data_IF_668780156470
#
_entry.id   IF_668780156470
#
_cell.length_a   1.000
_cell.length_b   1.000
_cell.length_c   1.000
_cell.angle_alpha   90.00
_cell.angle_beta   90.00
_cell.angle_gamma   90.00
#
_symmetry.space_group_name_H-M   'P 1'
#
loop_
_entity.id
_entity.type
_entity.pdbx_description
1 polymer ?
#
# COMPACT_ATOMS: atom_id res chain seq x y z
N UNK A 1 -17.96 37.48 -14.86
CA UNK A 1 -17.92 36.33 -15.08
C UNK A 1 -17.56 35.13 -15.32
N UNK A 2 -18.84 35.11 -16.68
CA UNK A 2 -18.44 34.64 -17.78
C UNK A 2 -17.34 34.54 -18.52
N UNK A 3 -16.64 35.44 -18.47
CA UNK A 3 -15.51 35.48 -19.94
C UNK A 3 -14.29 35.07 -18.85
N UNK A 4 -13.82 34.97 -17.50
CA UNK A 4 -13.22 34.78 -17.30
C UNK A 4 -12.72 33.13 -17.04
N UNK A 5 -14.15 32.08 -16.88
CA UNK A 5 -14.16 31.07 -16.68
C UNK A 5 -13.86 30.67 -18.32
N UNK A 6 -14.53 31.12 -19.68
CA UNK A 6 -13.73 31.01 -20.40
C UNK A 6 -12.62 30.79 -21.10
N UNK A 7 -12.07 32.03 -20.43
CA UNK A 7 -10.03 32.21 -20.63
C UNK A 7 -9.78 31.11 -19.84
N UNK A 8 -10.04 30.80 -19.00
CA UNK A 8 -9.40 29.60 -17.65
C UNK A 8 -9.58 28.40 -18.27
N UNK A 9 -10.50 28.14 -19.31
CA UNK A 9 -10.82 26.76 -19.86
C UNK A 9 -10.34 26.53 -21.08
N UNK A 10 -10.16 27.78 -21.87
CA UNK A 10 -9.13 28.06 -22.77
C UNK A 10 -7.80 27.94 -23.02
N UNK A 11 -6.97 28.25 -21.70
CA UNK A 11 -5.91 28.17 -21.23
C UNK A 11 -5.75 26.67 -20.61
N UNK A 12 -6.53 25.84 -20.09
CA UNK A 12 -6.75 24.41 -19.53
C UNK A 12 -6.60 23.97 -21.33
N UNK A 13 -7.42 23.91 -22.15
CA UNK A 13 -6.94 22.95 -23.39
C UNK A 13 -6.17 23.44 -24.15
N UNK A 14 -5.64 24.67 -24.02
CA UNK A 14 -4.25 24.72 -24.95
C UNK A 14 -3.16 24.21 -23.69
N UNK A 15 -2.64 24.11 -22.81
CA UNK A 15 -1.72 23.27 -21.87
C UNK A 15 -1.94 21.75 -22.68
N UNK A 16 -3.29 20.84 -22.14
CA UNK A 16 -3.06 19.64 -22.99
C UNK A 16 -2.74 19.33 -24.24
N UNK A 17 -3.30 20.32 -24.99
CA UNK A 17 -2.66 19.71 -26.64
C UNK A 17 -1.20 20.33 -26.51
N UNK A 18 -0.27 21.17 -25.97
CA UNK A 18 1.08 21.41 -25.82
C UNK A 18 1.59 19.98 -25.07
N UNK A 19 0.93 19.27 -24.17
CA UNK A 19 1.59 18.62 -23.49
C UNK A 19 1.57 17.26 -24.32
N UNK A 20 0.84 16.69 -25.05
CA UNK A 20 0.80 16.00 -26.47
C UNK A 20 1.55 16.05 -27.26
N UNK A 21 2.34 17.72 -27.68
CA UNK A 21 3.33 17.53 -28.66
C UNK A 21 4.95 17.48 -27.95
N UNK A 22 4.40 17.16 -27.12
CA UNK A 22 6.27 17.41 -26.00
C UNK A 22 6.92 16.16 -26.56
N UNK A 23 6.86 14.72 -26.57
CA UNK A 23 6.85 13.80 -27.07
C UNK A 23 8.11 14.09 -28.83
N UNK A 24 7.07 14.97 -29.59
CA UNK A 24 7.60 15.34 -30.78
C UNK A 24 8.88 16.58 -30.85
N UNK A 25 8.63 17.50 -30.22
CA UNK A 25 9.61 18.60 -29.73
C UNK A 25 10.56 18.16 -29.29
N UNK A 26 10.92 17.11 -28.31
CA UNK A 26 12.05 16.25 -28.01
C UNK A 26 12.50 15.39 -28.47
N UNK A 27 12.08 14.64 -29.63
CA UNK A 27 12.45 13.74 -31.06
C UNK A 27 12.81 14.93 -31.88
N UNK A 28 12.60 16.43 -31.82
CA UNK A 28 12.63 17.21 -32.91
C UNK A 28 12.21 17.04 -34.20
N UNK A 29 11.00 16.71 -34.45
CA UNK A 29 9.76 16.27 -35.66
C UNK A 29 8.84 16.85 -35.70
N UNK A 30 8.36 18.35 -34.88
CA UNK A 30 7.51 19.01 -34.52
C UNK A 30 7.62 20.20 -36.03
N UNK A 31 6.87 20.51 -36.51
CA UNK A 31 6.69 21.20 -37.59
C UNK A 31 6.96 22.94 -37.35
N UNK A 32 7.74 24.30 -37.90
CA UNK A 32 8.08 24.95 -37.19
C UNK A 32 7.30 25.50 -36.32
N UNK A 33 5.64 26.02 -36.44
CA UNK A 33 5.27 26.77 -36.12
C UNK A 33 4.60 26.12 -34.78
N UNK A 34 4.60 24.55 -34.40
CA UNK A 34 3.87 23.40 -33.54
C UNK A 34 5.15 23.61 -32.68
N UNK A 35 6.55 23.51 -33.22
CA UNK A 35 7.42 23.64 -32.13
C UNK A 35 7.65 25.28 -31.58
N UNK A 36 7.82 25.89 -32.21
CA UNK A 36 7.84 27.50 -31.79
C UNK A 36 6.51 28.00 -30.68
N UNK A 37 5.61 27.58 -30.77
CA UNK A 37 4.27 27.39 -29.75
C UNK A 37 4.85 26.71 -28.62
N UNK A 38 4.90 25.34 -28.27
CA UNK A 38 5.75 24.38 -27.84
C UNK A 38 6.95 25.11 -26.65
N UNK A 39 7.95 25.39 -27.26
CA UNK A 39 8.59 26.28 -26.83
C UNK A 39 8.39 27.75 -26.05
N UNK A 40 7.73 28.53 -26.80
CA UNK A 40 7.20 30.01 -25.84
C UNK A 40 6.14 29.06 -24.25
N UNK A 41 5.55 28.35 -24.87
CA UNK A 41 4.56 27.45 -23.77
C UNK A 41 5.14 26.97 -22.22
N UNK A 42 7.10 26.20 -22.73
CA UNK A 42 7.41 25.85 -21.86
C UNK A 42 8.82 26.63 -21.71
N UNK A 43 8.36 28.24 -21.77
CA UNK A 43 9.22 29.57 -20.99
C UNK A 43 8.64 29.40 -19.80
N UNK A 44 7.23 29.32 -19.81
CA UNK A 44 6.34 30.16 -18.58
C UNK A 44 5.30 29.00 -17.72
N UNK A 45 5.34 27.48 -18.30
CA UNK A 45 4.58 26.60 -18.02
C UNK A 45 6.02 25.78 -17.14
N UNK A 46 5.39 25.75 -15.88
CA UNK A 46 6.59 24.74 -15.23
C UNK A 46 6.12 23.05 -14.94
N UNK A 47 4.96 22.82 -15.22
CA UNK A 47 4.63 21.77 -15.07
C UNK A 47 4.92 21.04 -17.07
N UNK A 48 4.94 21.54 -17.88
CA UNK A 48 5.40 20.80 -18.98
C UNK A 48 6.47 20.82 -19.21
N UNK A 49 7.77 21.76 -18.48
CA UNK A 49 9.10 21.72 -18.01
C UNK A 49 9.36 20.37 -17.42
N UNK A 50 8.35 19.96 -16.37
CA UNK A 50 8.90 19.32 -15.47
C UNK A 50 9.06 17.48 -16.83
N UNK A 51 7.61 17.71 -17.25
CA UNK A 51 6.88 16.83 -18.19
C UNK A 51 8.27 16.01 -19.14
N UNK A 52 8.81 17.35 -19.71
CA UNK A 52 9.84 17.32 -20.82
C UNK A 52 11.18 16.57 -20.09
N UNK A 53 11.66 17.32 -18.95
CA UNK A 53 13.12 16.68 -18.18
C UNK A 53 12.55 14.91 -18.31
N UNK A 54 11.38 14.86 -17.55
CA UNK A 54 10.81 12.96 -17.61
C UNK A 54 11.30 12.70 -18.72
N UNK A 55 10.37 13.30 -20.10
CA UNK A 55 10.77 12.42 -21.32
C UNK A 55 12.02 12.73 -21.39
N UNK A 56 12.60 13.74 -21.34
CA UNK A 56 13.88 13.45 -21.81
C UNK A 56 15.18 12.26 -20.35
N UNK A 57 15.16 12.00 -19.49
CA UNK A 57 15.28 11.08 -18.71
C UNK A 57 15.28 9.56 -19.01
N UNK A 58 14.01 9.62 -20.30
CA UNK A 58 13.65 7.78 -20.42
C UNK A 58 14.34 7.82 -22.07
N UNK A 59 14.20 9.02 -22.63
CA UNK A 59 15.31 8.89 -23.80
C UNK A 59 16.50 8.47 -24.02
N UNK A 60 17.37 9.25 -22.67
CA UNK A 60 18.16 9.26 -22.08
C UNK A 60 18.93 7.43 -21.59
N UNK A 61 18.09 6.75 -20.79
CA UNK A 61 18.27 5.63 -20.88
C UNK A 61 17.75 4.53 -22.00
N UNK A 62 17.31 4.89 -22.38
CA UNK A 62 16.85 4.52 -24.19
C UNK A 62 18.33 4.37 -24.98
N UNK A 63 19.12 5.39 -24.92
CA UNK A 63 20.38 5.65 -25.90
C UNK A 63 21.30 4.73 -24.86
N UNK A 64 21.54 4.20 -23.84
CA UNK A 64 22.61 3.57 -22.52
C UNK A 64 22.58 2.44 -23.13
N UNK A 65 21.87 1.89 -24.21
CA UNK A 65 22.06 0.45 -25.04
C UNK A 65 22.96 1.12 -26.35
N UNK A 66 24.20 1.29 -26.61
CA UNK A 66 25.25 0.83 -27.67
C UNK A 66 25.80 0.36 -27.13
N UNK A 67 26.23 -1.38 -27.78
CA UNK A 67 27.16 -1.98 -27.69
C UNK A 67 26.66 -3.00 -28.34
N UNK A 68 26.95 -3.38 -29.68
CA UNK A 68 26.51 -4.39 -30.83
C UNK A 68 25.04 -4.68 -30.66
N UNK A 69 24.21 -4.02 -32.03
CA UNK A 69 22.89 -4.53 -32.22
C UNK A 69 23.18 -5.36 -33.03
N UNK A 70 22.92 -6.81 -32.64
CA UNK A 70 23.47 -8.12 -33.25
C UNK A 70 23.18 -7.68 -34.64
N UNK A 71 23.78 -8.22 -35.33
CA UNK A 71 23.14 -8.45 -36.88
C UNK A 71 22.39 -9.81 -36.82
N UNK A 72 20.92 -9.34 -36.62
CA UNK A 72 19.89 -10.68 -37.15
C UNK A 72 20.68 -11.29 -38.25
N UNK A 73 20.67 -12.41 -38.03
CA UNK A 73 20.86 -13.84 -38.97
C UNK A 73 19.50 -14.04 -39.99
N UNK A 74 19.10 -13.51 -40.83
CA UNK A 74 17.62 -13.83 -41.28
C UNK A 74 17.02 -15.74 -41.43
N UNK A 75 18.68 -16.45 -41.24
CA UNK A 75 18.20 -17.63 -41.47
C UNK A 75 17.73 -18.16 -39.81
N UNK A 76 17.67 -17.52 -38.75
CA UNK A 76 16.91 -17.45 -37.59
C UNK A 76 15.96 -17.36 -37.08
N UNK A 77 15.67 -16.14 -37.90
CA UNK A 77 14.02 -15.27 -37.64
C UNK A 77 13.18 -16.19 -38.74
N UNK A 78 13.63 -16.55 -40.10
CA UNK A 78 12.80 -17.99 -40.45
C UNK A 78 12.27 -19.04 -39.52
N UNK A 79 13.69 -19.63 -38.84
CA UNK A 79 13.25 -20.90 -38.43
C UNK A 79 12.66 -20.66 -37.25
N UNK A 80 12.51 -18.89 -36.24
CA UNK A 80 11.82 -19.08 -35.32
C UNK A 80 10.04 -18.80 -35.99
N UNK A 81 9.97 -18.16 -36.91
CA UNK A 81 8.68 -17.94 -38.03
C UNK A 81 8.17 -19.86 -37.88
N UNK A 82 9.05 -20.80 -38.29
CA UNK A 82 8.29 -21.97 -38.84
C UNK A 82 7.97 -22.73 -37.29
N UNK A 83 8.91 -21.80 -36.05
CA UNK A 83 8.26 -22.79 -35.02
C UNK A 83 6.88 -22.25 -34.28
N UNK A 84 6.72 -21.37 -34.44
CA UNK A 84 5.59 -20.65 -34.05
C UNK A 84 4.42 -20.98 -34.69
N UNK A 85 4.33 -20.96 -36.05
CA UNK A 85 3.40 -21.83 -36.96
C UNK A 85 3.55 -23.55 -36.57
N UNK A 86 4.15 -23.73 -36.18
CA UNK A 86 3.97 -25.41 -35.89
C UNK A 86 3.94 -25.70 -34.38
N UNK A 87 3.86 -24.80 -33.32
CA UNK A 87 3.17 -24.76 -31.91
C UNK A 87 1.54 -24.65 -32.46
N UNK A 88 0.96 -23.31 -32.92
CA UNK A 88 -0.71 -23.45 -32.90
C UNK A 88 -1.29 -24.42 -33.42
N UNK A 89 -0.54 -25.47 -34.30
CA UNK A 89 -1.55 -26.83 -34.67
C UNK A 89 -1.36 -27.99 -33.50
N UNK A 90 -0.91 -28.27 -32.35
CA UNK A 90 -0.48 -29.00 -31.06
C UNK A 90 -1.43 -28.62 -30.09
N UNK A 91 -2.71 -28.79 -30.54
CA UNK A 91 -3.54 -28.68 -29.25
C UNK A 91 -4.61 -29.70 -29.17
N UNK A 92 -4.72 -30.63 -28.87
CA UNK A 92 -5.89 -31.57 -28.56
C UNK A 92 -5.76 -32.65 -26.96
N UNK A 93 -6.24 -32.36 -26.31
CA UNK A 93 -6.33 -32.85 -25.13
C UNK A 93 -6.40 -34.39 -24.82
N UNK A 94 -5.40 -34.83 -24.35
CA UNK A 94 -5.48 -36.68 -23.74
C UNK A 94 -5.99 -36.51 -22.78
N UNK A 95 -6.73 -37.63 -21.99
CA UNK A 95 -7.31 -37.46 -20.11
C UNK A 95 -6.49 -38.45 -19.55
N UNK A 96 -6.77 -37.99 -18.34
CA UNK A 96 -6.22 -38.42 -16.68
C UNK A 96 -6.02 -40.29 -16.68
N UNK A 97 -4.62 -40.39 -16.26
CA UNK A 97 -4.56 -41.85 -15.91
C UNK A 97 -5.13 -42.07 -14.73
N UNK A 98 -5.70 -42.73 -14.17
CA UNK A 98 -5.94 -43.17 -12.52
C UNK A 98 -4.36 -44.22 -12.29
N UNK A 99 -4.18 -43.59 -10.95
CA UNK A 99 -3.16 -44.62 -10.31
C UNK A 99 -3.88 -44.83 -9.21
N UNK A 100 -3.88 -46.09 -8.85
CA UNK A 100 -4.83 -46.65 -7.60
C UNK A 100 -3.70 -47.77 -6.71
N UNK A 101 -3.92 -48.05 -5.98
CA UNK A 101 -3.42 -48.92 -5.03
C UNK A 101 -2.70 -48.57 -4.53
N UNK A 102 -2.16 -48.53 -2.97
CA UNK A 102 -2.48 -48.92 -2.00
C UNK A 102 -1.71 -49.67 -1.41
N UNK A 103 -1.47 -49.37 0.28
CA UNK A 103 -0.76 -50.40 1.05
C UNK A 103 -0.75 -49.24 2.20
N UNK A 104 -1.69 -49.25 4.17
CA UNK A 104 -1.55 -50.79 4.39
C UNK A 104 -1.04 -50.34 5.65
N UNK A 105 -2.09 -50.14 6.65
CA UNK A 105 -1.60 -50.68 7.92
C UNK A 105 -0.31 -50.53 8.90
N UNK A 106 -0.12 -49.64 9.74
CA UNK A 106 -0.35 -49.55 11.25
C UNK A 106 -0.32 -48.69 12.09
N UNK A 107 -1.47 -49.22 12.54
CA UNK A 107 -1.47 -48.42 14.69
C UNK A 107 -1.29 -49.72 15.69
N UNK A 108 -1.65 -49.25 16.58
CA UNK A 108 0.04 -48.66 17.72
C UNK A 108 -0.20 -48.80 18.99
N UNK A 109 1.07 -48.52 19.18
CA UNK A 109 1.42 -48.77 20.63
C UNK A 109 2.24 -47.82 21.44
N UNK A 110 1.86 -47.67 22.32
CA UNK A 110 2.25 -46.79 23.59
C UNK A 110 3.68 -46.98 24.00
N UNK A 111 4.29 -45.85 24.33
CA UNK A 111 5.28 -45.34 25.40
C UNK A 111 6.06 -44.85 25.68
N UNK A 112 5.52 -43.17 25.66
CA UNK A 112 5.86 -42.51 27.19
C UNK A 112 7.19 -43.26 27.70
N UNK A 113 8.08 -42.78 27.67
CA UNK A 113 8.83 -41.58 28.72
C UNK A 113 10.60 -41.09 28.44
N UNK A 114 10.55 -40.11 28.00
CA UNK A 114 11.85 -39.27 28.33
C UNK A 114 11.93 -37.98 27.99
N UNK A 115 11.34 -37.02 28.44
CA UNK A 115 10.74 -35.27 27.94
C UNK A 115 11.25 -34.41 28.75
N UNK A 116 12.55 -34.38 29.23
CA UNK A 116 12.57 -32.87 30.29
C UNK A 116 14.14 -32.95 29.77
N UNK A 117 15.01 -33.84 29.10
CA UNK A 117 16.17 -33.38 28.91
C UNK A 117 16.22 -32.86 27.22
N UNK A 118 15.35 -32.99 26.39
CA UNK A 118 15.64 -32.55 25.30
C UNK A 118 14.86 -31.39 25.04
N UNK A 119 14.37 -30.75 25.68
CA UNK A 119 13.42 -29.53 25.87
C UNK A 119 14.42 -28.14 26.03
N UNK A 120 15.64 -28.36 26.73
CA UNK A 120 16.12 -27.22 26.87
C UNK A 120 17.24 -27.30 26.03
N UNK A 121 18.01 -28.23 25.58
CA UNK A 121 18.84 -28.40 24.40
C UNK A 121 18.41 -27.82 22.96
N UNK A 122 16.93 -27.89 22.77
CA UNK A 122 16.49 -27.38 21.66
C UNK A 122 16.07 -26.14 21.13
N UNK A 123 15.54 -25.68 22.95
CA UNK A 123 15.42 -24.15 23.29
C UNK A 123 16.49 -23.31 23.30
N UNK A 124 17.60 -23.61 24.18
CA UNK A 124 18.89 -22.53 23.68
C UNK A 124 19.28 -22.64 22.74
N UNK A 125 19.68 -24.19 21.57
CA UNK A 125 19.89 -23.50 20.52
C UNK A 125 18.79 -22.68 19.31
N UNK A 126 17.30 -23.12 19.70
CA UNK A 126 16.04 -22.25 18.54
C UNK A 126 16.95 -20.66 19.30
N UNK A 127 16.92 -20.10 20.48
CA UNK A 127 17.06 -18.87 21.00
C UNK A 127 18.20 -18.42 20.37
N UNK A 128 19.14 -19.13 20.40
CA UNK A 128 21.17 -18.43 19.74
C UNK A 128 20.95 -18.52 18.01
N UNK A 129 20.08 -19.45 17.74
CA UNK A 129 20.18 -19.32 16.31
C UNK A 129 19.32 -18.37 15.85
N UNK A 130 17.98 -17.69 16.75
CA UNK A 130 17.40 -16.51 16.00
C UNK A 130 18.42 -15.73 16.57
N UNK A 131 18.81 -15.23 17.68
CA UNK A 131 19.22 -14.04 17.75
C UNK A 131 20.61 -13.89 16.84
N UNK A 132 20.98 -14.90 16.46
CA UNK A 132 22.25 -14.40 15.31
C UNK A 132 21.16 -14.14 13.81
N UNK A 133 20.49 -14.80 13.59
CA UNK A 133 19.41 -15.25 11.97
C UNK A 133 19.11 -13.40 12.34
N UNK A 134 18.45 -13.05 13.20
CA UNK A 134 17.89 -11.35 13.27
C UNK A 134 18.93 -10.27 13.78
N UNK A 135 19.75 -10.73 13.35
CA UNK A 135 21.25 -9.75 13.11
C UNK A 135 22.52 -10.17 12.50
N UNK A 136 22.35 -10.81 11.45
CA UNK A 136 23.35 -11.10 10.33
C UNK A 136 24.39 -10.25 10.08
N UNK A 137 23.33 -8.37 10.14
CA UNK A 137 24.29 -7.63 8.96
C UNK A 137 25.13 -6.92 10.01
N UNK A 138 25.39 -7.58 11.93
CA UNK A 138 26.67 -7.63 12.32
C UNK A 138 27.61 -8.36 12.53
N UNK A 139 27.04 -9.77 11.60
CA UNK A 139 27.82 -10.37 11.68
C UNK A 139 29.25 -10.63 9.77
N UNK A 140 28.29 -9.28 9.14
CA UNK A 140 29.12 -9.34 7.58
C UNK A 140 28.99 -11.13 7.17
N UNK A 141 27.41 -11.55 7.03
CA UNK A 141 27.32 -12.80 6.22
C UNK A 141 26.67 -11.81 4.97
N UNK A 142 26.61 -12.72 3.50
CA UNK A 142 25.89 -12.75 2.75
C UNK A 142 24.69 -12.78 2.86
N UNK A 143 23.83 -11.97 1.74
CA UNK A 143 22.05 -11.82 1.52
C UNK A 143 21.96 -13.31 1.10
N UNK A 144 20.84 -13.95 1.84
CA UNK A 144 20.20 -15.12 0.92
C UNK A 144 19.85 -15.32 -0.79
N UNK A 145 19.70 -16.16 -1.46
CA UNK A 145 19.21 -15.75 -3.14
C UNK A 145 18.29 -15.37 -3.02
N UNK A 146 17.46 -15.52 -2.40
CA UNK A 146 15.60 -15.06 -2.55
C UNK A 146 15.39 -13.33 -1.91
N UNK A 147 16.53 -12.72 -1.37
CA UNK A 147 16.80 -11.30 -1.06
C UNK A 147 17.14 -10.69 -2.30
N UNK A 148 18.15 -10.86 -2.98
CA UNK A 148 18.56 -10.70 -4.09
C UNK A 148 17.75 -10.51 -5.15
N UNK A 149 16.53 -11.10 -5.42
CA UNK A 149 15.65 -11.37 -6.51
C UNK A 149 14.66 -10.12 -6.55
N UNK A 150 14.36 -9.67 -5.47
CA UNK A 150 13.40 -8.73 -5.08
C UNK A 150 13.96 -7.28 -5.66
N UNK A 151 15.45 -6.90 -5.89
CA UNK A 151 15.88 -5.84 -6.50
C UNK A 151 15.71 -5.64 -7.93
N UNK A 152 15.79 -6.48 -8.20
CA UNK A 152 16.58 -6.55 -9.66
C UNK A 152 15.22 -7.07 -10.75
N UNK A 153 14.17 -6.70 -10.15
CA UNK A 153 12.50 -6.70 -11.37
C UNK A 153 12.17 -5.52 -11.47
N UNK A 154 12.91 -4.24 -10.57
CA UNK A 154 12.31 -3.24 -10.95
C UNK A 154 12.76 -2.35 -12.02
N UNK A 155 13.83 -3.01 -12.56
CA UNK A 155 14.90 -2.23 -13.64
C UNK A 155 14.70 -2.24 -14.88
N UNK A 156 13.63 -3.01 -15.42
CA UNK A 156 13.82 -3.85 -16.97
C UNK A 156 12.31 -3.21 -17.73
N UNK A 157 11.48 -2.80 -17.21
CA UNK A 157 10.54 -1.86 -17.99
C UNK A 157 9.46 -1.64 -17.00
N UNK A 158 10.00 -0.42 -16.77
CA UNK A 158 9.19 1.08 -15.94
C UNK A 158 8.55 1.75 -16.93
N UNK A 159 7.06 1.30 -17.31
CA UNK A 159 6.44 1.75 -17.76
C UNK A 159 5.78 2.80 -17.23
N UNK A 160 5.67 4.04 -17.44
CA UNK A 160 5.41 5.24 -16.68
C UNK A 160 3.74 4.69 -15.76
N UNK A 161 3.78 4.83 -14.31
CA UNK A 161 2.73 4.34 -13.77
C UNK A 161 2.19 5.72 -13.58
N UNK A 162 0.54 5.38 -13.58
CA UNK A 162 0.24 6.99 -13.66
C UNK A 162 0.00 6.96 -11.46
N UNK A 163 0.80 7.89 -10.92
CA UNK A 163 0.89 8.34 -9.60
C UNK A 163 0.17 8.93 -9.19
N UNK A 164 -1.35 8.50 -8.53
CA UNK A 164 -2.53 8.94 -8.28
C UNK A 164 -2.05 9.93 -6.67
N UNK A 165 -1.35 9.14 -5.81
CA UNK A 165 -1.29 9.63 -4.82
C UNK A 165 0.54 9.10 -4.07
N UNK A 166 0.60 10.02 -3.69
CA UNK A 166 2.05 9.32 -2.83
C UNK A 166 2.21 9.87 -1.17
N UNK A 167 2.79 9.91 -0.51
CA UNK A 167 2.96 10.54 0.76
C UNK A 167 4.00 10.16 2.02
N UNK A 168 4.08 10.42 3.39
CA UNK A 168 4.77 9.74 4.36
C UNK A 168 3.99 10.22 5.52
N UNK A 169 3.90 8.92 6.31
CA UNK A 169 3.07 8.86 7.63
C UNK A 169 4.37 8.96 8.42
N UNK A 170 3.94 9.84 9.91
CA UNK A 170 4.84 9.46 10.96
C UNK A 170 3.84 9.00 12.27
N UNK A 171 4.27 7.80 12.51
CA UNK A 171 3.65 7.34 13.86
C UNK A 171 4.32 7.66 15.04
N UNK A 172 3.93 8.61 16.08
CA UNK A 172 3.98 8.99 16.95
C UNK A 172 3.68 8.29 18.29
N UNK A 173 4.54 8.01 19.78
CA UNK A 173 3.45 7.83 21.04
C UNK A 173 3.70 8.70 21.82
N UNK A 174 3.03 9.65 22.45
CA UNK A 174 3.11 10.64 23.07
C UNK A 174 3.68 11.75 22.27
N UNK A 175 5.17 11.95 22.31
CA UNK A 175 5.94 13.11 21.46
C UNK A 175 6.96 12.24 20.99
N UNK A 176 6.74 10.66 21.15
CA UNK A 176 8.45 10.14 20.34
C UNK A 176 7.75 9.58 18.93
N UNK A 177 8.59 9.93 17.88
CA UNK A 177 8.20 9.28 16.77
C UNK A 177 8.63 7.87 16.90
N UNK A 178 8.54 6.87 16.30
CA UNK A 178 7.77 5.61 16.42
C UNK A 178 8.18 4.48 15.57
N UNK A 179 7.80 5.23 14.46
CA UNK A 179 8.09 4.18 13.13
C UNK A 179 6.92 5.62 11.67
N UNK A 180 8.25 5.01 10.52
CA UNK A 180 7.50 5.94 9.75
C UNK A 180 7.40 5.06 8.18
N UNK A 181 6.12 5.43 7.74
CA UNK A 181 5.60 4.68 6.58
C UNK A 181 5.50 5.43 4.88
N UNK A 182 6.20 5.04 4.05
CA UNK A 182 6.09 5.56 2.91
C UNK A 182 5.09 5.20 2.17
N UNK A 183 4.42 5.42 0.95
CA UNK A 183 3.63 4.96 0.47
C UNK A 183 3.35 5.52 -1.21
N UNK A 184 2.78 4.97 -2.01
CA UNK A 184 2.30 5.59 -3.74
C UNK A 184 0.99 4.44 -4.19
N UNK A 185 -0.18 4.90 -4.15
CA UNK A 185 -1.48 4.60 -4.65
C UNK A 185 -0.92 4.84 -6.31
N UNK A 186 -0.66 3.70 -7.20
CA UNK A 186 -0.63 3.64 -8.31
C UNK A 186 -1.75 3.13 -9.29
N UNK A 187 -2.24 3.53 -10.42
CA UNK A 187 -2.98 2.92 -11.73
C UNK A 187 -2.51 2.41 -12.43
N UNK A 188 -3.13 0.78 -12.33
CA UNK A 188 -2.58 0.06 -13.33
C UNK A 188 -3.56 -0.08 -14.79
N UNK A 189 -2.68 -0.88 -15.43
CA UNK A 189 -3.29 -0.69 -17.27
C UNK A 189 -4.97 -1.16 -17.42
N UNK A 190 -4.85 -2.12 -16.75
CA UNK A 190 -6.42 -2.96 -16.55
C UNK A 190 -7.62 -1.68 -15.49
N UNK A 191 -7.02 -0.35 -15.09
CA UNK A 191 -7.81 0.65 -14.46
C UNK A 191 -8.30 0.02 -12.83
N UNK A 192 -7.66 -1.01 -12.51
CA UNK A 192 -6.77 -1.47 -11.41
C UNK A 192 -6.08 -0.42 -10.03
N UNK A 193 -6.01 -0.23 -9.35
CA UNK A 193 -5.14 0.24 -8.58
C UNK A 193 -4.42 -0.56 -7.64
N UNK A 194 -3.27 0.05 -7.89
CA UNK A 194 -1.89 -0.59 -6.30
C UNK A 194 -1.72 0.38 -5.36
N UNK A 195 -2.13 0.21 -4.32
CA UNK A 195 -1.06 0.36 -3.37
C UNK A 195 -0.18 -0.08 -2.66
N UNK A 196 1.48 0.57 -2.85
CA UNK A 196 2.38 0.15 -2.02
C UNK A 196 2.60 0.72 -1.13
N UNK A 197 3.39 0.58 0.00
CA UNK A 197 3.87 1.32 1.47
C UNK A 197 5.20 0.02 1.86
N UNK A 198 5.99 1.35 2.37
CA UNK A 198 7.24 1.01 3.10
C UNK A 198 6.84 1.36 4.67
N UNK A 199 6.98 0.29 5.13
CA UNK A 199 7.06 0.94 7.17
C UNK A 199 8.25 0.67 7.50
N UNK A 200 8.80 1.56 7.73
CA UNK A 200 9.99 1.71 8.92
C UNK A 200 10.21 2.12 10.24
N UNK A 201 10.79 1.01 10.67
CA UNK A 201 10.86 1.20 12.27
C UNK A 201 12.05 0.58 13.49
N UNK A 202 12.85 1.43 13.84
CA UNK A 202 13.96 1.18 14.47
C UNK A 202 13.41 1.32 15.91
N UNK A 203 12.22 1.91 16.71
CA UNK A 203 11.78 1.50 18.03
C UNK A 203 10.48 0.08 18.38
N UNK A 204 10.27 -0.05 17.16
CA UNK A 204 9.39 -1.09 17.69
C UNK A 204 10.02 -2.67 17.64
N UNK A 205 9.32 -3.75 18.40
CA UNK A 205 9.97 -5.04 18.95
C UNK A 205 10.01 -5.14 17.05
N UNK A 206 10.75 -5.52 16.66
CA UNK A 206 11.07 -6.28 15.00
C UNK A 206 11.51 -5.17 14.63
N UNK A 207 12.62 -4.39 14.60
CA UNK A 207 13.53 -3.35 14.03
C UNK A 207 13.41 -3.52 12.59
N UNK A 208 13.12 -2.71 11.49
CA UNK A 208 13.35 -3.46 10.13
C UNK A 208 12.14 -2.83 9.32
N UNK A 209 12.28 -3.44 8.30
CA UNK A 209 11.22 -2.84 7.13
C UNK A 209 9.95 -3.84 7.44
N UNK A 210 8.65 -3.15 6.61
CA UNK A 210 7.70 -4.10 5.77
C UNK A 210 6.88 -3.59 4.90
N UNK A 211 6.96 -4.63 3.73
CA UNK A 211 6.57 -4.28 2.88
C UNK A 211 5.10 -4.31 2.43
N UNK A 212 3.91 -3.62 1.92
CA UNK A 212 2.61 -3.72 2.35
C UNK A 212 2.30 -3.79 0.36
N UNK A 213 1.24 -4.82 -0.16
CA UNK A 213 0.93 -4.34 -1.56
C UNK A 213 -0.49 -4.67 -1.28
N UNK A 214 -1.61 -3.72 -1.90
CA UNK A 214 -3.04 -3.50 -1.69
C UNK A 214 -3.13 -3.80 -3.01
N UNK A 215 -3.99 -4.60 -3.71
CA UNK A 215 -4.83 -4.27 -4.94
C UNK A 215 -6.35 -3.59 -4.91
N UNK A 216 -6.83 -3.22 -5.88
CA UNK A 216 -8.08 -2.47 -5.53
C UNK A 216 -8.31 -2.63 -6.53
N UNK A 217 -9.67 -2.45 -7.19
CA UNK A 217 -10.72 -2.27 -8.52
C UNK A 217 -10.87 -0.37 -8.74
N UNK A 218 -11.27 -0.37 -9.46
CA UNK A 218 -11.50 1.36 -10.31
C UNK A 218 -12.43 2.14 -8.84
N UNK A 219 -13.24 1.31 -8.37
CA UNK A 219 -13.88 1.41 -7.00
C UNK A 219 -13.35 1.88 -5.86
N UNK A 220 -11.98 1.44 -5.78
CA UNK A 220 -11.53 1.71 -4.99
C UNK A 220 -12.00 0.30 -3.43
N UNK A 221 -12.24 -1.14 -4.17
CA UNK A 221 -12.80 -1.77 -3.49
C UNK A 221 -11.82 -2.88 -3.79
N UNK A 222 -11.35 -3.30 -2.42
CA UNK A 222 -10.05 -4.26 -2.18
C UNK A 222 -10.15 -5.96 -2.94
N UNK A 223 -9.39 -5.79 -3.82
CA UNK A 223 -9.55 -7.50 -4.30
C UNK A 223 -8.18 -8.19 -3.87
N UNK A 224 -7.27 -7.85 -3.41
CA UNK A 224 -5.91 -8.65 -2.79
C UNK A 224 -5.21 -7.78 -1.82
N UNK A 225 -4.53 -8.35 -0.97
CA UNK A 225 -3.83 -7.65 0.47
C UNK A 225 -2.85 -8.47 0.50
N UNK A 226 -1.50 -8.18 0.72
CA UNK A 226 -0.43 -8.99 1.29
C UNK A 226 0.51 -8.28 2.10
N UNK A 227 1.09 -8.27 3.21
CA UNK A 227 2.16 -7.80 4.05
C UNK A 227 2.79 -8.89 4.48
N UNK A 228 4.59 -8.11 4.43
CA UNK A 228 5.41 -9.17 4.51
C UNK A 228 6.84 -8.22 5.52
N UNK A 229 7.50 -8.82 6.20
CA UNK A 229 8.58 -7.80 6.21
C UNK A 229 8.87 -8.54 8.39
N UNK A 230 10.15 -8.11 8.65
CA UNK A 230 10.19 -8.57 9.99
C UNK A 230 9.17 -7.90 10.77
N UNK A 231 9.15 -6.49 10.87
CA UNK A 231 7.80 -6.24 11.60
C UNK A 231 6.76 -6.55 11.86
N UNK A 232 6.55 -7.40 11.19
CA UNK A 232 5.27 -8.59 11.21
C UNK A 232 5.28 -10.26 11.33
N UNK A 233 5.31 -9.64 13.10
CA UNK A 233 4.80 -10.83 13.61
C UNK A 233 5.99 -11.91 13.40
N UNK A 234 7.51 -11.32 13.98
CA UNK A 234 8.65 -12.18 13.79
C UNK A 234 8.70 -12.39 12.37
N UNK A 235 8.96 -11.70 11.10
CA UNK A 235 9.02 -12.32 9.72
C UNK A 235 7.67 -13.15 8.90
N UNK A 236 6.34 -13.25 9.58
CA UNK A 236 5.30 -13.64 9.01
C UNK A 236 4.84 -12.94 8.04
N UNK A 237 3.77 -13.58 7.12
CA UNK A 237 3.18 -12.92 5.80
C UNK A 237 2.57 -13.18 6.34
N UNK A 238 1.26 -11.88 6.17
CA UNK A 238 -0.68 -12.06 6.13
C UNK A 238 -0.93 -11.50 4.33
N UNK A 239 -2.17 -12.29 4.71
CA UNK A 239 -2.72 -11.58 3.42
C UNK A 239 -4.17 -11.90 3.44
N UNK A 240 -5.11 -11.38 2.48
CA UNK A 240 -5.88 -11.48 2.44
C UNK A 240 -6.28 -11.29 0.60
N UNK A 241 -7.57 -12.39 0.30
CA UNK A 241 -8.10 -12.46 -1.07
C UNK A 241 -9.30 -12.17 -1.01
N UNK A 242 -9.93 -11.49 -1.80
CA UNK A 242 -11.54 -11.25 -1.41
C UNK A 242 -12.25 -12.16 -2.92
N UNK A 243 -13.50 -12.51 -2.51
CA UNK A 243 -13.97 -13.70 -3.67
C UNK A 243 -15.68 -12.82 -3.22
N UNK A 244 -16.29 -12.45 -4.51
CA UNK A 244 -17.54 -11.70 -3.68
C UNK A 244 -17.76 -11.50 -3.00
N UNK A 245 -18.72 -11.95 -2.09
CA UNK A 245 -19.09 -11.94 -0.64
C UNK A 245 -18.24 -12.25 0.79
N UNK A 246 -17.37 -13.23 0.29
CA UNK A 246 -16.24 -13.73 1.07
C UNK A 246 -14.90 -13.31 1.37
N UNK A 247 -14.11 -13.25 2.27
CA UNK A 247 -12.84 -13.01 1.69
C UNK A 247 -12.13 -14.02 2.57
N UNK A 248 -10.52 -14.89 2.16
CA UNK A 248 -10.06 -15.72 2.30
C UNK A 248 -8.72 -14.91 3.04
N UNK A 249 -8.38 -15.03 3.90
CA UNK A 249 -6.92 -14.48 4.79
C UNK A 249 -6.26 -15.55 5.31
N UNK A 250 -5.11 -15.15 4.96
CA UNK A 250 -4.30 -16.35 5.11
C UNK A 250 -3.10 -15.68 6.09
N UNK A 251 -2.16 -16.80 7.26
CA UNK A 251 -0.94 -16.32 7.62
C UNK A 251 -0.13 -17.35 7.35
N UNK A 252 0.99 -17.15 7.00
CA UNK A 252 2.24 -17.65 6.28
C UNK A 252 3.27 -17.18 7.26
N UNK A 253 3.85 -18.52 7.96
CA UNK A 253 5.24 -18.69 8.81
C UNK A 253 5.78 -19.27 8.10
N UNK A 254 7.50 -19.65 8.34
CA UNK A 254 8.37 -20.41 8.15
C UNK A 254 8.08 -21.67 7.48
N UNK A 255 6.97 -22.52 8.65
CA UNK A 255 6.36 -23.98 8.52
C UNK A 255 5.14 -24.31 8.66
N UNK A 256 4.78 -23.08 8.49
CA UNK A 256 2.81 -23.32 8.34
C UNK A 256 2.34 -22.17 7.76
N UNK A 257 1.06 -22.68 6.93
CA UNK A 257 0.47 -21.28 6.14
C UNK A 257 -1.00 -22.08 7.19
N UNK A 258 -1.64 -21.06 7.74
CA UNK A 258 -2.58 -21.28 8.09
C UNK A 258 -3.65 -19.87 7.27
N UNK A 259 -5.43 -20.41 6.89
CA UNK A 259 -6.09 -19.68 6.04
C UNK A 259 -7.48 -19.64 6.96
N UNK A 260 -8.41 -19.02 6.91
CA UNK A 260 -9.45 -18.76 7.01
C UNK A 260 -10.17 -17.96 6.25
N UNK A 261 -11.79 -18.55 5.94
CA UNK A 261 -12.45 -17.50 4.91
C UNK A 261 -13.59 -17.63 5.80
N UNK A 262 -14.05 -16.09 5.40
CA UNK A 262 -15.19 -14.82 6.73
C UNK A 262 -15.76 -14.30 5.67
N UNK A 263 -17.20 -14.49 6.07
CA UNK A 263 -17.83 -13.19 5.04
C UNK A 263 -17.95 -12.22 4.86
N UNK A 264 -18.56 -11.32 4.20
CA UNK A 264 -18.32 -10.20 4.22
C UNK A 264 -19.86 -9.13 4.28
N UNK A 265 -20.07 -8.55 4.61
CA UNK A 265 -21.54 -7.62 4.94
C UNK A 265 -21.80 -6.66 4.03
N UNK A 266 -21.92 -7.00 2.88
CA UNK A 266 -22.41 -6.55 1.38
C UNK A 266 -21.57 -4.85 0.98
N UNK A 267 -21.04 -4.35 1.92
CA UNK A 267 -20.34 -3.45 1.87
C UNK A 267 -19.08 -3.57 1.92
N UNK A 268 -17.98 -2.83 0.71
CA UNK A 268 -16.69 -2.95 0.61
C UNK A 268 -16.20 -3.23 2.12
N UNK A 269 -15.18 -4.31 2.17
CA UNK A 269 -14.06 -4.40 3.06
C UNK A 269 -13.46 -3.40 3.13
N UNK A 270 -12.63 -3.13 4.67
CA UNK A 270 -12.07 -1.80 5.06
C UNK A 270 -10.76 -2.86 5.63
N UNK A 271 -9.43 -3.47 5.03
CA UNK A 271 -8.58 -4.06 6.17
C UNK A 271 -8.06 -3.24 7.29
N UNK A 272 -7.50 -3.81 8.05
CA UNK A 272 -6.96 -3.72 9.38
C UNK A 272 -5.56 -4.54 9.80
N UNK A 273 -4.86 -4.02 9.47
CA UNK A 273 -3.37 -4.33 9.64
C UNK A 273 -2.51 -3.96 10.47
N UNK A 274 -2.79 -3.31 11.45
CA UNK A 274 -2.79 -1.90 12.37
C UNK A 274 -1.20 -1.01 11.66
N UNK A 275 -0.87 -1.52 10.25
CA UNK A 275 -0.42 -0.17 9.49
C UNK A 275 -1.77 0.67 9.27
N UNK A 276 -1.25 2.64 9.08
CA UNK A 276 -2.01 3.33 9.39
C UNK A 276 -2.41 3.75 7.72
N UNK A 277 -1.86 3.61 7.13
CA UNK A 277 -2.46 4.05 5.32
C UNK A 277 -3.72 2.89 4.78
N UNK A 278 -3.01 1.86 5.04
CA UNK A 278 -4.08 0.51 4.01
C UNK A 278 -5.84 1.02 4.62
N UNK A 279 -5.78 1.25 5.94
CA UNK A 279 -7.36 1.14 6.61
C UNK A 279 -7.83 2.97 6.36
N UNK A 280 -6.58 4.33 6.88
CA UNK A 280 -8.01 5.14 6.63
C UNK A 280 -7.73 6.13 5.39
N UNK A 281 -6.54 6.30 5.12
CA UNK A 281 -6.78 6.84 3.43
C UNK A 281 -7.78 6.22 2.76
N UNK A 282 -7.95 5.29 3.00
CA UNK A 282 -9.17 4.13 1.65
C UNK A 282 -10.31 4.26 2.26
N UNK A 283 -10.52 4.45 3.78
CA UNK A 283 -11.85 4.02 4.52
C UNK A 283 -12.04 5.63 4.24
N UNK A 284 -11.19 6.66 4.31
CA UNK A 284 -11.60 8.42 4.12
C UNK A 284 -12.48 8.12 2.68
N UNK A 285 -12.09 7.39 1.27
CA UNK A 285 -12.51 8.04 0.15
C UNK A 285 -13.74 6.87 0.33
N UNK A 286 -13.60 5.95 0.62
CA UNK A 286 -14.62 5.03 0.40
C UNK A 286 -16.16 5.77 1.66
N UNK A 287 -15.80 6.53 3.08
CA UNK A 287 -16.69 6.91 3.84
C UNK A 287 -17.62 8.33 2.74
N UNK A 288 -16.11 9.27 2.23
CA UNK A 288 -16.74 10.32 1.54
C UNK A 288 -17.79 9.90 0.68
N UNK A 289 -17.55 9.03 -0.13
CA UNK A 289 -18.28 7.86 -1.44
C UNK A 289 -19.69 8.00 -1.00
N UNK A 290 -19.71 7.17 0.52
CA UNK A 290 -20.76 7.10 0.88
C UNK A 290 -21.70 7.66 1.69
N UNK A 291 -21.14 8.58 2.08
CA UNK A 291 -21.79 9.88 2.91
C UNK A 291 -22.36 10.90 1.83
N UNK A 292 -21.36 10.97 0.72
CA UNK A 292 -21.83 11.76 -0.13
C UNK A 292 -23.27 11.22 -1.19
N UNK A 293 -23.76 9.93 -1.13
CA UNK A 293 -24.57 9.38 -1.22
C UNK A 293 -26.25 9.02 -0.04
N UNK A 294 -25.40 9.13 1.00
CA UNK A 294 -26.34 9.25 2.29
C UNK A 294 -26.91 10.20 2.42
N UNK A 295 -28.41 10.22 2.77
CA UNK A 295 -29.63 11.06 2.60
C UNK A 295 -29.80 11.66 4.04
N UNK A 296 -29.29 11.00 5.14
CA UNK A 296 -28.98 11.72 6.93
C UNK A 296 -27.54 12.04 6.98
N UNK A 297 -27.23 13.00 7.32
CA UNK A 297 -25.95 13.62 7.73
C UNK A 297 -25.21 12.86 8.93
N UNK A 298 -26.38 12.55 10.18
CA UNK A 298 -26.15 11.42 10.81
C UNK A 298 -25.56 10.00 10.70
N UNK A 299 -25.73 9.52 9.51
CA UNK A 299 -25.87 8.46 9.21
C UNK A 299 -24.57 7.81 10.06
N UNK A 300 -24.69 6.42 10.38
CA UNK A 300 -23.27 5.80 10.88
C UNK A 300 -23.33 4.97 9.89
N UNK A 301 -22.01 4.53 9.31
CA UNK A 301 -21.37 3.86 8.39
C UNK A 301 -21.23 2.25 9.00
N UNK A 302 -21.12 0.81 8.44
CA UNK A 302 -20.82 0.28 8.83
C UNK A 302 -19.76 -1.08 7.80
N UNK A 303 -18.94 -1.36 8.11
CA UNK A 303 -18.02 -2.01 7.43
C UNK A 303 -17.39 -3.62 8.04
N UNK A 304 -17.49 -4.22 7.20
CA UNK A 304 -16.51 -5.60 7.46
C UNK A 304 -15.14 -5.06 7.61
N UNK A 305 -14.52 -5.12 8.79
CA UNK A 305 -13.09 -4.92 9.09
C UNK A 305 -12.15 -6.37 9.15
N UNK A 306 -11.63 -6.51 7.91
CA UNK A 306 -10.88 -7.88 7.75
C UNK A 306 -9.08 -7.56 8.44
N UNK A 307 -9.07 -8.52 9.74
CA UNK A 307 -7.96 -8.69 10.34
C UNK A 307 -6.86 -9.75 10.10
N UNK A 308 -6.23 -9.48 8.84
CA UNK A 308 -5.15 -10.91 8.33
C UNK A 308 -4.58 -11.21 9.23
N UNK A 309 -3.77 -10.82 9.77
CA UNK A 309 -3.02 -11.39 11.52
C UNK A 309 -3.52 -11.68 12.58
N UNK A 310 -5.03 -11.69 12.77
CA UNK A 310 -5.71 -12.18 13.52
C UNK A 310 -6.64 -13.30 13.05
N UNK A 311 -6.52 -13.56 11.75
CA UNK A 311 -7.54 -14.40 10.85
C UNK A 311 -8.76 -14.17 11.42
N UNK A 312 -9.29 -13.01 11.31
CA UNK A 312 -10.84 -12.72 11.55
C UNK A 312 -10.86 -11.37 10.93
N UNK A 313 -12.62 -11.71 10.74
CA UNK A 313 -13.57 -10.30 10.70
C UNK A 313 -14.39 -9.48 11.62
N UNK A 314 -14.15 -8.21 11.95
CA UNK A 314 -14.81 -7.35 13.04
C UNK A 314 -15.58 -6.63 12.45
N UNK A 315 -16.86 -5.92 13.12
CA UNK A 315 -17.60 -5.41 12.73
C UNK A 315 -16.93 -3.32 12.87
N UNK A 316 -16.81 -2.98 11.79
CA UNK A 316 -16.43 -1.22 12.02
C UNK A 316 -17.25 -0.72 11.86
N UNK A 317 -17.76 0.40 12.79
CA UNK A 317 -18.90 1.48 12.81
C UNK A 317 -17.80 2.95 12.37
N UNK A 318 -18.42 3.83 11.58
CA UNK A 318 -17.87 5.01 11.42
C UNK A 318 -18.86 6.02 11.53
N UNK A 319 -18.86 7.09 12.13
CA UNK A 319 -19.64 7.92 12.93
C UNK A 319 -18.70 9.60 12.51
N UNK A 320 -19.58 10.77 12.33
CA UNK A 320 -19.24 11.69 12.18
C UNK A 320 -19.20 12.63 13.41
N UNK A 321 -18.48 13.20 13.72
CA UNK A 321 -18.59 14.00 15.20
C UNK A 321 -18.77 15.58 14.73
N UNK A 322 -19.23 15.93 15.17
CA UNK A 322 -20.18 17.12 14.97
C UNK A 322 -19.16 18.52 16.11
N UNK A 323 -18.34 17.77 16.91
CA UNK A 323 -17.70 18.81 17.64
C UNK A 323 -16.52 19.36 16.23
N UNK A 324 -16.83 20.62 16.81
CA UNK A 324 -15.35 21.08 15.85
C UNK A 324 -14.02 21.00 16.61
N UNK A 325 -13.23 20.82 15.60
CA UNK A 325 -12.04 20.05 15.72
C UNK A 325 -10.61 20.87 15.20
N UNK A 326 -9.66 20.90 15.54
CA UNK A 326 -8.89 21.66 15.51
C UNK A 326 -7.42 21.10 15.71
N UNK A 327 -6.53 20.90 14.29
CA UNK A 327 -4.84 20.72 14.66
C UNK A 327 -3.92 22.32 14.98
N UNK A 328 -2.85 21.86 14.95
CA UNK A 328 -1.78 22.95 15.71
C UNK A 328 -0.57 22.29 14.39
N UNK A 329 -0.12 23.14 14.11
CA UNK A 329 0.54 22.81 13.03
C UNK A 329 2.03 23.54 13.03
N UNK A 330 2.82 22.54 13.96
CA UNK A 330 3.93 22.94 13.95
C UNK A 330 4.24 24.10 15.85
N UNK A 331 5.62 24.22 15.81
CA UNK A 331 5.90 24.91 17.23
C UNK A 331 4.96 26.64 17.13
N UNK A 332 5.25 26.97 15.80
CA UNK A 332 3.92 28.47 15.42
C UNK A 332 3.05 28.15 15.56
N UNK A 333 2.31 27.16 15.64
CA UNK A 333 0.69 27.32 16.28
C UNK A 333 -0.34 27.32 15.37
N UNK A 334 -0.22 27.42 14.11
CA UNK A 334 -1.15 27.53 13.06
C UNK A 334 -1.67 27.04 13.26
N UNK A 335 -3.52 26.95 13.35
CA UNK A 335 -4.24 26.62 13.61
C UNK A 335 -5.49 25.87 11.61
N UNK A 336 -5.45 24.29 12.00
CA UNK A 336 -6.38 23.70 11.21
C UNK A 336 -7.71 23.44 11.34
N UNK A 337 -8.80 23.80 10.89
CA UNK A 337 -10.09 23.47 11.14
C UNK A 337 -10.34 22.16 9.92
N UNK A 338 -10.59 20.66 10.74
CA UNK A 338 -10.44 19.51 10.64
C UNK A 338 -12.11 18.93 10.63
N UNK A 339 -12.48 17.92 10.07
CA UNK A 339 -13.56 17.04 10.11
C UNK A 339 -12.86 15.97 11.16
N UNK A 340 -13.87 15.66 12.43
CA UNK A 340 -13.42 14.34 13.23
C UNK A 340 -14.40 13.61 12.75
N UNK A 341 -13.62 12.30 12.59
CA UNK A 341 -14.55 10.85 12.53
C UNK A 341 -14.40 9.90 13.73
N UNK A 342 -15.23 8.96 14.45
CA UNK A 342 -15.20 8.55 15.59
C UNK A 342 -15.07 6.69 14.76
N UNK A 343 -14.46 6.37 14.52
CA UNK A 343 -14.17 4.70 14.08
C UNK A 343 -14.33 4.10 15.08
N UNK A 344 -14.88 3.12 15.44
CA UNK A 344 -15.28 1.92 16.01
C UNK A 344 -15.03 0.52 15.93
N UNK A 345 -14.40 0.06 16.28
CA UNK A 345 -13.95 -1.53 15.62
C UNK A 345 -13.83 -2.32 16.65
N UNK A 346 -15.11 -3.79 16.36
CA UNK A 346 -15.78 -4.46 17.61
C UNK A 346 -17.02 -3.83 18.19
N UNK A 347 -17.41 -4.45 18.68
CA UNK A 347 -18.73 -4.36 19.72
C UNK A 347 -18.56 -4.50 21.41
N UNK A 348 -19.05 -3.67 22.01
CA UNK A 348 -18.53 -3.67 23.53
C UNK A 348 -17.78 -2.22 24.47
N UNK A 349 -17.65 -3.32 25.57
CA UNK A 349 -16.38 -2.59 25.98
C UNK A 349 -14.98 -2.11 25.53
N UNK A 350 -15.33 -3.11 25.16
CA UNK A 350 -13.26 -3.71 24.57
C UNK A 350 -13.38 -3.61 22.70
N UNK A 351 -14.29 -2.36 22.95
CA UNK A 351 -14.04 -1.89 21.55
C UNK A 351 -13.09 -1.19 21.07
N UNK A 352 -12.27 -1.13 20.13
CA UNK A 352 -10.91 0.06 20.09
C UNK A 352 -11.75 0.83 19.23
N UNK A 353 -11.32 2.28 19.94
CA UNK A 353 -11.88 3.48 19.39
C UNK A 353 -10.69 4.15 18.38
N UNK A 354 -11.12 4.71 17.52
CA UNK A 354 -10.47 5.55 16.47
C UNK A 354 -10.32 6.82 16.49
N UNK A 355 -9.96 7.61 16.32
CA UNK A 355 -10.16 8.98 16.14
C UNK A 355 -9.46 9.78 14.54
N UNK A 356 -10.37 10.05 13.40
CA UNK A 356 -10.06 10.46 12.21
C UNK A 356 -9.86 11.84 12.17
N UNK A 357 -9.02 12.51 11.53
CA UNK A 357 -8.98 14.05 11.20
C UNK A 357 -8.51 14.39 9.62
N UNK A 358 -9.92 15.14 9.11
CA UNK A 358 -9.99 15.36 7.51
C UNK A 358 -10.12 16.24 7.72
N UNK A 359 -9.59 17.07 6.36
CA UNK A 359 -9.31 18.43 5.79
C UNK A 359 -11.03 18.67 5.13
N UNK A 360 -11.46 19.37 5.26
CA UNK A 360 -12.62 19.99 5.56
C UNK A 360 -12.70 20.60 3.94
N UNK A 361 -11.86 21.02 3.29
CA UNK A 361 -11.82 21.72 1.52
C UNK A 361 -11.66 20.22 0.46
N UNK A 362 -11.19 19.26 0.79
CA UNK A 362 -10.93 18.03 0.08
C UNK A 362 -10.83 16.54 0.62
N UNK A 363 -11.35 16.66 1.71
CA UNK A 363 -11.63 15.28 2.66
C UNK A 363 -10.17 14.78 2.46
N UNK A 364 -8.78 15.18 2.60
CA UNK A 364 -7.85 14.56 3.00
C UNK A 364 -7.45 14.41 4.55
N UNK A 365 -7.57 12.94 4.37
CA UNK A 365 -7.03 12.32 5.96
C UNK A 365 -5.44 12.96 6.62
N UNK A 366 -5.26 13.81 7.40
CA UNK A 366 -4.43 14.95 7.94
C UNK A 366 -3.70 13.47 8.96
N UNK A 367 -4.54 13.17 9.84
CA UNK A 367 -4.02 12.23 11.45
C UNK A 367 -5.29 11.48 11.54
N UNK A 368 -4.77 10.89 12.49
CA UNK A 368 -5.58 9.89 13.19
C UNK A 368 -4.70 9.88 14.80
N UNK A 369 -6.07 9.56 15.62
CA UNK A 369 -5.31 8.90 17.33
C UNK A 369 -6.35 8.03 17.25
N UNK A 370 -4.87 7.20 18.12
CA UNK A 370 -6.00 5.95 19.02
C UNK A 370 -5.65 6.46 20.46
N UNK A 371 -6.84 6.51 21.41
CA UNK A 371 -6.82 6.78 22.77
C UNK A 371 -6.13 6.11 23.32
N UNK A 372 -5.74 6.14 24.76
CA UNK A 372 -5.37 5.31 25.54
C UNK A 372 -6.74 4.53 25.82
N UNK A 373 -6.57 3.34 25.90
CA UNK A 373 -7.37 2.23 25.99
C UNK A 373 -6.91 1.19 27.03
N UNK A 374 -7.55 0.36 28.10
CA UNK A 374 -7.33 -0.91 28.96
C UNK A 374 -6.81 -1.95 28.42
N UNK A 375 -7.03 -1.85 27.09
CA UNK A 375 -6.66 -2.88 26.10
C UNK A 375 -5.48 -2.76 25.90
N UNK A 376 -5.10 -1.77 25.43
CA UNK A 376 -3.67 -1.06 24.99
C UNK A 376 -2.42 -1.01 25.81
N UNK A 377 -0.92 -1.48 25.62
CA UNK A 377 0.20 -1.36 26.33
C UNK A 377 0.20 0.14 26.43
N UNK A 378 0.23 0.55 25.77
CA UNK A 378 0.51 2.32 25.95
C UNK A 378 0.37 3.39 26.60
N UNK A 379 0.79 3.70 27.91
CA UNK A 379 0.06 4.97 28.84
C UNK A 379 0.09 6.42 27.90
N UNK A 380 0.59 6.60 26.81
CA UNK A 380 0.15 7.74 25.88
C UNK A 380 -1.13 6.91 24.69
N UNK A 381 -1.26 7.92 24.00
CA UNK A 381 -1.87 7.89 23.07
C UNK A 381 -1.34 7.54 21.36
N UNK A 382 -1.51 6.66 20.56
CA UNK A 382 -0.81 6.55 19.61
C UNK A 382 -1.57 7.94 18.18
N UNK A 383 -0.41 8.90 18.17
CA UNK A 383 -0.91 9.91 16.66
C UNK A 383 -0.28 9.61 15.87
N UNK A 384 -0.61 9.89 14.18
CA UNK A 384 -0.47 9.50 13.29
C UNK A 384 -0.60 10.42 12.13
N UNK A 385 -0.05 10.99 11.74
CA UNK A 385 0.15 12.22 10.70
C UNK A 385 0.94 12.01 9.49
N UNK A 386 0.01 13.01 8.26
CA UNK A 386 0.81 13.40 7.60
C UNK A 386 2.21 14.09 7.54
N UNK A 387 3.56 13.39 7.41
CA UNK A 387 4.63 14.38 7.59
C UNK A 387 5.17 15.11 6.36
N UNK A 388 4.52 14.38 5.21
CA UNK A 388 5.13 15.08 3.72
C UNK A 388 4.03 16.39 3.55
N UNK A 389 3.32 16.21 4.50
CA UNK A 389 2.45 17.53 3.93
C UNK A 389 2.81 18.57 5.75
N UNK A 390 2.93 17.99 6.85
CA UNK A 390 2.87 18.76 7.88
C UNK A 390 5.04 18.71 8.48
N UNK A 391 5.78 18.47 7.95
CA UNK A 391 6.93 18.06 8.36
C UNK A 391 7.64 18.70 9.59
N UNK A 392 6.96 19.83 10.46
CA UNK A 392 7.03 20.59 11.52
C UNK A 392 6.21 19.57 12.89
N UNK A 393 5.36 18.78 12.21
CA UNK A 393 4.48 18.26 13.24
C UNK A 393 3.55 18.51 13.11
N UNK A 394 2.37 17.81 13.52
CA UNK A 394 1.03 18.13 13.76
C UNK A 394 0.71 17.61 15.50
N UNK A 395 -0.53 18.58 15.88
CA UNK A 395 -1.01 17.88 17.13
C UNK A 395 -2.13 18.46 17.13
N UNK A 396 -3.36 17.52 18.39
CA UNK A 396 -4.42 18.47 18.70
C UNK A 396 -4.33 19.16 19.64
N UNK A 397 -5.03 20.36 19.21
CA UNK A 397 -5.00 21.56 20.31
C UNK A 397 -6.03 21.48 21.12
N UNK A 398 -5.37 21.45 22.27
CA UNK A 398 -6.42 20.66 23.90
C UNK A 398 -7.31 21.73 24.16
N UNK A 399 -8.22 21.29 24.02
CA UNK A 399 -9.70 22.09 23.54
C UNK A 399 -10.09 22.52 25.54
N UNK A 400 -9.15 21.66 26.31
CA UNK A 400 -9.31 21.76 27.61
C UNK A 400 -8.85 22.90 28.12
N UNK A 401 -8.23 23.59 27.79
CA UNK A 401 -7.15 25.14 27.98
C UNK A 401 -7.90 26.90 27.62
N UNK A 402 -9.06 26.38 26.86
CA UNK A 402 -9.70 27.60 26.33
C UNK A 402 -11.08 27.96 27.11
N UNK A 403 -11.43 27.72 28.53
CA UNK A 403 -12.92 27.28 29.09
C UNK A 403 -12.40 27.91 30.63
N UNK A 404 -11.32 28.93 30.67
CA UNK A 404 -11.36 29.52 31.79
C UNK A 404 -11.56 31.14 32.09
#
# INVERSE_FOLDING_TARGET
MANIARQLADEGESHRQLQELLPWYLNGTLEPDEREKTRAHLEYCAVCRRELAELEGLQQALVVAPDEAPQLDESLLDETLRRVGAQSQATDPKPAARLRRGWGWLKPRRAFSYSLGAILLLGLGTFLGFTLATNRSAVGLPPLPWERTQETTHQFFAFPRDILLQGTLTTEIGSRAMAQETFTLEKLHEGDLLLTSKIESDKLAGAGEAVQRLKLDANLRPLSYTIQGPLVYGGQQAGVTINGDSAELTLTSARKVTHRIVPLLGQPPVLLDFSVMSHFVLLERLATRLWAKATDKNETLHFSALIPQALRADTLTLKRSNNPTVLRVGPEGKVLSVSRYLAQLGQGKDALHVELFVRKSDGTLLALRIPVQPQLPSTEPVFVFRSDLFPQGLSLADNSQGAK
#
